data_IF_804099773063
#
_entry.id   IF_804099773063
#
_cell.length_a   1.000
_cell.length_b   1.000
_cell.length_c   1.000
_cell.angle_alpha   90.00
_cell.angle_beta   90.00
_cell.angle_gamma   90.00
#
_symmetry.space_group_name_H-M   'P 1'
#
loop_
_entity.id
_entity.type
_entity.pdbx_description
1 polymer ?
#
# COMPACT_ATOMS: atom_id res chain seq x y z
N UNK A 1 -21.28 0.77 2.65
CA UNK A 1 -21.07 1.37 1.32
C UNK A 1 -19.11 0.28 1.83
N UNK A 2 -18.95 -0.21 1.02
CA UNK A 2 -17.30 -0.88 1.00
C UNK A 2 -16.19 0.60 0.99
N UNK A 3 -15.17 0.61 1.61
CA UNK A 3 -14.05 1.42 1.22
C UNK A 3 -13.46 0.98 -0.25
N UNK A 4 -13.71 1.97 -0.81
CA UNK A 4 -12.74 2.35 -2.21
C UNK A 4 -11.48 1.12 -2.18
N UNK A 5 -11.26 0.60 -3.13
CA UNK A 5 -10.20 -0.27 -2.77
C UNK A 5 -9.03 0.46 -2.78
N UNK A 6 -8.61 1.14 -3.45
CA UNK A 6 -7.59 2.32 -3.10
C UNK A 6 -7.02 2.16 -1.24
N UNK A 7 -8.07 2.41 -0.38
CA UNK A 7 -7.71 2.77 0.68
C UNK A 7 -7.90 1.55 1.73
N UNK A 8 -8.12 0.55 1.25
CA UNK A 8 -7.99 -0.35 1.41
C UNK A 8 -6.36 -1.23 1.62
N UNK A 9 -5.88 -1.00 0.28
CA UNK A 9 -4.73 -1.18 -0.06
C UNK A 9 -3.55 0.11 1.13
N UNK A 10 -3.81 1.32 0.95
CA UNK A 10 -3.08 2.07 2.00
C UNK A 10 -3.24 1.45 3.49
N UNK A 11 -4.97 1.20 3.67
CA UNK A 11 -4.51 0.99 5.26
C UNK A 11 -3.84 -0.12 5.39
N UNK A 12 -4.13 -1.45 4.64
CA UNK A 12 -2.88 -2.70 4.60
C UNK A 12 -1.56 -1.84 4.68
N UNK A 13 -0.92 -1.40 3.36
CA UNK A 13 0.29 -0.95 3.94
C UNK A 13 0.68 -0.35 5.58
N UNK A 14 -0.32 0.83 6.08
CA UNK A 14 0.15 1.32 7.33
C UNK A 14 -0.16 0.22 8.22
N UNK A 15 -1.12 -0.34 8.61
CA UNK A 15 -1.72 -1.05 9.51
C UNK A 15 -1.11 -2.65 9.69
N UNK A 16 -0.73 -2.97 8.17
CA UNK A 16 -0.74 -4.84 8.13
C UNK A 16 0.93 -4.46 8.25
N UNK A 17 1.26 -3.78 7.20
CA UNK A 17 2.98 -3.70 6.96
C UNK A 17 3.44 -2.73 8.22
N UNK A 18 3.07 -2.33 8.80
CA UNK A 18 3.44 -1.18 9.61
C UNK A 18 4.29 -0.60 9.45
N UNK A 19 4.10 0.06 7.89
CA UNK A 19 4.97 0.72 6.91
C UNK A 19 4.51 2.77 7.54
N UNK A 20 5.50 3.24 7.62
CA UNK A 20 5.41 4.72 7.75
C UNK A 20 4.97 5.64 6.53
N UNK A 21 4.17 6.98 6.24
CA UNK A 21 3.79 7.47 5.16
C UNK A 21 5.41 7.87 4.21
N UNK A 22 6.26 8.13 5.04
CA UNK A 22 7.57 8.08 4.23
C UNK A 22 8.27 7.07 3.51
N UNK A 23 8.09 6.07 4.20
CA UNK A 23 8.63 4.59 3.10
C UNK A 23 7.17 3.91 2.83
N UNK A 24 5.79 4.07 2.60
CA UNK A 24 4.94 4.08 1.55
C UNK A 24 5.51 4.89 0.36
N UNK A 25 5.50 6.22 0.75
CA UNK A 25 6.23 7.43 -0.66
C UNK A 25 7.35 7.19 -0.95
N UNK A 26 8.36 6.43 -0.33
CA UNK A 26 9.64 5.89 -0.39
C UNK A 26 9.32 4.62 -1.55
N UNK A 27 8.86 4.01 -1.21
CA UNK A 27 8.33 2.47 -1.62
C UNK A 27 7.43 2.55 -3.64
N UNK A 28 6.81 3.60 -3.60
CA UNK A 28 5.47 4.15 -4.36
C UNK A 28 6.13 4.86 -5.48
N UNK A 29 6.84 5.63 -4.60
CA UNK A 29 7.05 6.83 -5.69
C UNK A 29 6.47 7.98 -5.29
N UNK A 30 5.58 7.86 -4.55
CA UNK A 30 4.32 9.07 -4.27
C UNK A 30 4.69 9.83 -3.02
N UNK A 31 4.57 10.90 -3.28
CA UNK A 31 5.24 12.17 -2.45
C UNK A 31 4.42 11.83 -0.84
N UNK A 32 4.80 12.07 0.34
CA UNK A 32 4.54 11.61 1.64
C UNK A 32 2.94 12.75 1.89
N UNK A 33 3.01 13.83 1.66
CA UNK A 33 1.93 15.03 1.51
C UNK A 33 1.03 14.15 0.69
N UNK A 34 1.45 13.70 -0.17
CA UNK A 34 0.39 13.00 -1.16
C UNK A 34 -0.44 11.88 -0.61
N UNK A 35 0.42 10.80 -0.10
CA UNK A 35 0.17 9.71 0.65
C UNK A 35 -1.11 9.98 1.76
N UNK A 36 -0.71 10.90 2.86
CA UNK A 36 -1.44 11.41 3.89
C UNK A 36 -2.88 12.31 3.18
N UNK A 37 -2.72 12.66 2.41
CA UNK A 37 -4.01 13.62 1.45
C UNK A 37 -4.75 12.05 0.74
N UNK A 38 -4.59 11.51 0.45
CA UNK A 38 -5.42 10.08 0.04
C UNK A 38 -5.78 9.71 0.96
N UNK A 39 -4.57 9.33 2.20
CA UNK A 39 -5.40 8.69 4.00
C UNK A 39 -6.76 10.02 4.39
N UNK A 40 -6.16 11.19 4.13
CA UNK A 40 -7.90 11.62 4.78
C UNK A 40 -8.88 11.69 4.24
N UNK A 41 -8.41 11.39 2.77
CA UNK A 41 -10.14 10.65 1.93
C UNK A 41 -9.83 11.60 0.46
N UNK A 42 -8.80 12.05 0.23
CA UNK A 42 -8.77 13.17 -1.23
C UNK A 42 -9.06 11.68 -2.29
N UNK A 43 -9.66 11.74 -3.60
CA UNK A 43 -9.58 10.60 -4.54
C UNK A 43 -7.76 10.54 -5.10
N UNK A 44 -7.50 9.39 -4.92
CA UNK A 44 -5.86 9.06 -5.56
C UNK A 44 -6.45 9.12 -7.28
N UNK A 45 -5.23 9.55 -7.73
CA UNK A 45 -5.26 9.32 -9.35
C UNK A 45 -5.50 7.47 -9.78
N UNK A 46 -5.46 7.49 -10.74
CA UNK A 46 -5.13 5.77 -11.64
C UNK A 46 -3.81 5.13 -11.39
N UNK A 47 -2.81 6.31 -11.62
CA UNK A 47 -1.32 5.90 -11.71
C UNK A 47 -0.94 5.98 -10.20
N UNK A 48 -1.24 6.54 -8.99
CA UNK A 48 -0.81 6.29 -7.56
C UNK A 48 -1.99 5.49 -6.97
N UNK A 49 -3.49 4.97 -7.46
CA UNK A 49 -4.13 3.21 -7.39
C UNK A 49 -3.10 2.81 -8.25
N UNK A 50 -2.65 2.58 -8.67
CA UNK A 50 -1.70 1.42 -9.14
C UNK A 50 -0.49 1.38 -8.66
N UNK A 51 0.31 2.35 -8.94
CA UNK A 51 2.14 2.49 -7.57
C UNK A 51 0.92 2.00 -5.90
N UNK A 52 0.52 2.28 -5.14
CA UNK A 52 -0.18 1.59 -4.13
C UNK A 52 -0.40 0.16 -4.08
N UNK A 53 -0.92 -0.33 -5.57
CA UNK A 53 -1.70 -1.62 -5.41
C UNK A 53 0.00 -2.77 -4.95
N UNK A 54 0.77 -2.10 -6.73
CA UNK A 54 2.06 -2.72 -6.44
C UNK A 54 2.71 -3.08 -5.53
N UNK A 55 2.94 -2.13 -4.58
CA UNK A 55 3.68 -2.07 -3.45
C UNK A 55 3.14 -2.98 -2.18
N UNK A 56 1.77 -2.84 -2.37
CA UNK A 56 0.73 -3.66 -1.52
C UNK A 56 1.10 -4.97 -1.56
N UNK A 57 0.61 -5.18 -3.10
CA UNK A 57 1.20 -6.39 -3.70
C UNK A 57 2.76 -7.43 -3.38
N UNK A 58 3.46 -6.50 -3.69
CA UNK A 58 4.68 -6.90 -3.26
C UNK A 58 5.33 -7.10 -2.09
N UNK A 59 5.06 -6.40 -1.00
CA UNK A 59 5.41 -6.79 0.84
C UNK A 59 4.17 -8.05 0.69
N UNK A 60 3.11 -8.03 0.40
CA UNK A 60 2.14 -9.55 0.91
C UNK A 60 2.90 -10.95 0.02
N UNK A 61 3.10 -10.96 -0.88
CA UNK A 61 4.13 -11.78 -1.69
C UNK A 61 5.27 -11.89 -0.34
N UNK A 62 6.01 -10.76 -0.51
CA UNK A 62 7.01 -11.14 0.42
C UNK A 62 6.71 -11.93 1.67
N UNK A 63 5.77 -11.35 2.55
CA UNK A 63 5.07 -12.00 4.03
C UNK A 63 5.06 -13.09 3.15
N UNK A 64 4.24 -13.97 2.33
CA UNK A 64 3.95 -15.28 2.01
C UNK A 64 5.05 -16.06 1.74
N UNK A 65 6.44 -15.48 1.26
CA UNK A 65 7.75 -15.97 0.98
C UNK A 65 8.17 -16.12 2.79
N UNK A 66 8.27 -15.08 3.23
CA UNK A 66 8.92 -15.39 4.68
C UNK A 66 8.06 -16.15 5.80
N UNK A 67 7.13 -16.45 5.52
CA UNK A 67 6.24 -17.78 5.94
C UNK A 67 6.29 -19.00 6.16
N UNK A 68 7.28 -19.22 5.15
CA UNK A 68 7.82 -20.61 4.97
C UNK A 68 6.67 -21.77 4.41
N UNK A 69 5.94 -21.73 3.31
CA UNK A 69 5.30 -22.65 2.78
C UNK A 69 6.19 -22.89 1.46
N UNK A 70 7.34 -23.75 1.61
CA UNK A 70 8.05 -24.02 0.42
C UNK A 70 6.73 -24.99 -0.28
N UNK A 71 6.74 -24.56 -1.49
CA UNK A 71 5.39 -25.09 -2.21
C UNK A 71 6.66 -26.33 -2.79
N UNK A 72 6.90 -27.39 -2.73
CA UNK A 72 7.06 -28.47 -3.41
C UNK A 72 6.34 -29.04 -4.59
#
# INVERSE_FOLDING_TARGET
>A
MGLPSTKRHLIELLHKHKLTYEQVGKYSGIDTDRIKAIKKGEDPTDEEKAKLKAVAFSLSDLLSKDTGESMD
#
